data_IF_803738048252
#
_entry.id   IF_803738048252
#
_cell.length_a   1.000
_cell.length_b   1.000
_cell.length_c   1.000
_cell.angle_alpha   90.00
_cell.angle_beta   90.00
_cell.angle_gamma   90.00
#
_symmetry.space_group_name_H-M   'P 1'
#
loop_
_entity.id
_entity.type
_entity.pdbx_description
1 polymer ?
#
# COMPACT_ATOMS: atom_id res chain seq x y z
N UNK A 1 -0.98 0.48 -22.67
CA UNK A 1 -1.20 1.42 -22.10
C UNK A 1 -0.93 1.66 -20.77
N UNK A 2 -1.21 2.78 -20.49
CA UNK A 2 -1.82 3.50 -18.87
C UNK A 2 -3.33 2.85 -18.80
N UNK A 3 -3.14 2.03 -17.47
CA UNK A 3 -4.59 1.89 -17.32
C UNK A 3 -5.03 2.60 -16.19
N UNK A 4 -4.06 3.15 -14.75
CA UNK A 4 -4.09 2.99 -14.16
C UNK A 4 -2.35 4.55 -13.85
N UNK A 5 -3.11 6.12 -13.62
CA UNK A 5 -1.60 6.69 -13.88
C UNK A 5 -1.45 6.53 -12.49
N UNK A 6 0.33 7.25 -12.44
CA UNK A 6 1.26 7.21 -11.61
C UNK A 6 1.04 7.51 -10.18
N UNK A 7 0.80 7.08 -9.39
CA UNK A 7 0.12 8.02 -8.10
C UNK A 7 1.39 7.66 -6.87
N UNK A 8 1.82 8.87 -6.33
CA UNK A 8 2.90 8.53 -5.26
C UNK A 8 2.41 9.69 -4.12
N UNK A 9 1.75 8.38 -2.64
CA UNK A 9 0.72 9.11 -1.46
C UNK A 9 1.92 8.89 -0.54
N UNK A 10 2.14 10.16 0.22
CA UNK A 10 3.33 10.11 1.38
C UNK A 10 2.32 10.34 3.12
N UNK A 11 3.17 9.23 3.75
CA UNK A 11 2.38 10.16 5.09
C UNK A 11 0.83 9.08 4.94
N UNK A 12 0.59 10.10 5.69
CA UNK A 12 -1.36 10.07 6.04
C UNK A 12 -1.55 10.27 4.92
N UNK A 13 -1.47 10.96 3.34
CA UNK A 13 -2.57 10.95 2.27
C UNK A 13 -2.46 9.17 1.66
N UNK A 14 -3.70 9.18 1.68
CA UNK A 14 -4.40 7.55 1.48
C UNK A 14 -3.94 7.07 0.30
N UNK A 15 -4.41 7.55 -0.73
CA UNK A 15 -3.93 7.19 -2.08
C UNK A 15 -3.87 8.55 -3.05
N UNK A 16 -4.06 8.24 -4.82
CA UNK A 16 -4.30 8.54 -5.64
C UNK A 16 -3.64 10.35 -5.74
N UNK A 17 -2.68 10.67 -5.40
CA UNK A 17 -1.57 11.85 -5.39
C UNK A 17 -1.10 11.97 -6.69
N UNK A 18 -1.61 12.63 -7.66
CA UNK A 18 -1.26 12.75 -9.19
C UNK A 18 -1.08 13.97 -9.11
N UNK A 19 0.05 14.95 -8.90
CA UNK A 19 -0.37 16.45 -8.51
C UNK A 19 -0.02 16.88 -10.28
N UNK A 20 -0.88 17.84 -10.87
CA UNK A 20 -0.58 18.78 -11.88
C UNK A 20 0.45 19.60 -11.89
N UNK A 21 0.85 20.23 -13.18
CA UNK A 21 2.12 21.74 -12.94
C UNK A 21 1.64 22.83 -12.14
N UNK A 22 0.12 22.99 -11.76
CA UNK A 22 0.05 23.66 -11.03
C UNK A 22 -0.72 23.42 -9.70
N UNK A 23 -0.49 22.47 -9.39
CA UNK A 23 -0.56 22.06 -7.86
C UNK A 23 0.72 22.28 -7.52
N UNK A 24 0.86 22.29 -5.75
CA UNK A 24 1.52 22.46 -5.02
C UNK A 24 2.35 20.82 -5.09
N UNK A 25 3.91 20.97 -4.98
CA UNK A 25 4.43 19.27 -5.65
C UNK A 25 4.56 19.21 -3.76
N UNK A 26 5.26 17.67 -3.48
CA UNK A 26 5.73 17.49 -2.99
C UNK A 26 7.13 16.58 -2.61
N UNK A 27 8.15 17.54 -1.91
CA UNK A 27 9.70 17.28 -2.16
C UNK A 27 9.91 16.22 -0.83
N UNK A 28 10.59 14.98 -1.40
CA UNK A 28 10.48 13.79 -0.83
C UNK A 28 11.70 14.01 0.46
N UNK A 29 11.27 12.92 2.01
CA UNK A 29 12.04 13.60 2.99
C UNK A 29 12.61 12.23 3.54
N UNK A 30 13.95 11.92 4.19
CA UNK A 30 14.71 10.94 5.02
C UNK A 30 13.63 10.85 5.68
N UNK A 31 13.06 9.01 5.96
CA UNK A 31 12.21 8.64 6.80
C UNK A 31 10.32 8.68 6.04
N UNK A 32 10.38 9.64 4.96
CA UNK A 32 8.71 9.37 4.48
C UNK A 32 8.43 8.47 4.16
N UNK A 33 7.05 7.96 4.91
CA UNK A 33 6.57 6.12 3.96
C UNK A 33 5.84 6.56 3.13
N UNK A 34 6.20 6.46 1.76
CA UNK A 34 5.97 6.48 0.41
C UNK A 34 5.00 5.37 -0.26
N UNK A 35 3.96 5.73 -0.64
CA UNK A 35 3.03 4.66 -2.05
C UNK A 35 3.33 5.13 -3.16
N UNK A 36 3.43 3.94 -3.78
CA UNK A 36 3.22 4.42 -5.29
C UNK A 36 2.35 3.30 -6.15
N UNK A 37 1.53 3.67 -6.82
CA UNK A 37 0.47 2.64 -7.10
C UNK A 37 0.41 3.32 -8.87
N UNK A 38 0.80 2.40 -9.29
CA UNK A 38 0.28 2.31 -10.54
C UNK A 38 -0.37 1.14 -11.71
N UNK A 39 -0.89 1.49 -12.47
CA UNK A 39 -1.44 0.47 -13.64
C UNK A 39 -0.43 0.30 -15.30
N UNK A 40 -0.63 -0.79 -15.55
CA UNK A 40 -0.70 -0.95 -16.87
C UNK A 40 -1.38 -1.53 -17.80
N UNK A 41 -1.77 -1.51 -19.05
CA UNK A 41 -2.75 -2.67 -19.49
C UNK A 41 -2.10 -3.07 -20.91
N UNK A 42 -2.80 -4.50 -21.61
CA UNK A 42 -2.44 -5.02 -22.93
C UNK A 42 -3.42 -5.29 -23.17
N UNK A 43 -4.25 -4.99 -24.62
CA UNK A 43 -5.20 -5.36 -25.13
C UNK A 43 -6.55 -5.12 -23.86
N UNK A 44 -6.01 -4.26 -23.61
CA UNK A 44 -7.53 -4.30 -22.56
C UNK A 44 -7.43 -4.99 -21.33
N UNK A 45 -6.10 -5.81 -21.18
CA UNK A 45 -6.16 -6.68 -20.02
C UNK A 45 -5.12 -6.54 -18.83
N UNK A 46 -5.85 -5.56 -18.06
CA UNK A 46 -5.08 -4.97 -17.02
C UNK A 46 -4.47 -5.24 -16.24
N UNK A 47 -2.98 -5.52 -15.60
CA UNK A 47 -2.34 -5.77 -14.36
C UNK A 47 -1.84 -4.28 -13.81
N UNK A 48 -2.23 -4.09 -12.25
CA UNK A 48 -2.06 -3.50 -11.00
C UNK A 48 -1.73 -3.38 -10.38
N UNK A 49 -0.65 -2.89 -9.52
CA UNK A 49 0.44 -2.90 -8.50
C UNK A 49 0.86 -1.70 -7.62
N UNK A 50 0.40 -1.75 -6.34
CA UNK A 50 0.85 -1.02 -5.39
C UNK A 50 1.97 -1.41 -4.43
N UNK A 51 2.94 -0.37 -3.82
CA UNK A 51 4.38 -0.85 -3.08
C UNK A 51 4.22 0.50 -1.85
N UNK A 52 4.71 0.09 -0.95
CA UNK A 52 4.96 0.78 0.19
C UNK A 52 5.86 0.67 0.62
N UNK A 53 6.62 1.75 1.23
CA UNK A 53 8.40 1.43 1.31
C UNK A 53 8.72 3.16 2.24
N UNK A 54 10.18 2.78 3.02
CA UNK A 54 10.44 3.92 3.36
C UNK A 54 11.69 4.26 3.03
N UNK A 55 11.83 6.05 3.33
CA UNK A 55 12.78 6.52 2.52
C UNK A 55 14.10 6.66 3.24
N UNK A 56 15.15 6.39 3.14
CA UNK A 56 16.26 6.19 3.74
C UNK A 56 16.29 4.93 4.52
N UNK A 57 15.17 3.83 4.38
CA UNK A 57 15.48 2.79 5.25
C UNK A 57 16.40 1.38 4.13
N UNK A 58 17.45 1.09 5.39
CA UNK A 58 18.37 0.27 4.45
C UNK A 58 18.61 -0.91 5.92
N UNK A 59 19.48 -2.50 5.37
CA UNK A 59 19.36 -3.30 6.56
C UNK A 59 19.86 -2.99 7.75
N UNK A 60 21.14 -1.46 7.49
CA UNK A 60 22.11 -1.00 8.68
C UNK A 60 20.87 0.06 9.54
N UNK A 61 19.78 0.46 8.36
CA UNK A 61 19.10 1.31 9.42
C UNK A 61 17.55 0.73 9.05
N UNK A 62 16.68 -0.16 9.79
CA UNK A 62 16.15 -0.49 9.81
C UNK A 62 15.24 0.55 10.53
N UNK A 63 13.70 0.20 9.35
CA UNK A 63 12.14 0.47 9.99
C UNK A 63 11.59 0.61 11.26
N UNK A 64 11.09 1.26 12.17
CA UNK A 64 11.04 1.18 13.51
C UNK A 64 9.44 1.97 13.91
N UNK A 65 8.80 1.54 15.08
CA UNK A 65 7.81 1.86 15.59
C UNK A 65 6.77 2.16 14.72
N UNK A 66 5.55 2.48 14.79
CA UNK A 66 4.33 2.61 13.84
C UNK A 66 4.41 2.57 12.22
N UNK A 67 5.92 3.40 12.15
CA UNK A 67 5.86 2.52 10.31
C UNK A 67 5.98 0.96 9.65
N UNK A 68 6.92 0.65 10.79
CA UNK A 68 6.87 -0.55 10.47
C UNK A 68 5.69 -1.54 11.16
N UNK A 69 4.91 -0.94 11.90
CA UNK A 69 3.89 -1.64 12.52
C UNK A 69 3.02 -1.91 11.36
N UNK A 70 2.26 -0.94 11.12
CA UNK A 70 1.76 -0.60 9.98
C UNK A 70 2.15 -1.11 8.50
N UNK A 71 3.66 -1.30 7.71
CA UNK A 71 3.78 -1.83 7.24
C UNK A 71 3.72 -3.37 7.06
N UNK A 72 3.84 -3.64 8.38
CA UNK A 72 3.78 -4.89 8.67
C UNK A 72 1.96 -5.51 8.52
N UNK A 73 1.79 -4.73 9.34
CA UNK A 73 0.50 -5.46 9.21
C UNK A 73 -0.30 -5.31 7.74
N UNK A 74 -0.13 -4.30 6.97
CA UNK A 74 -0.77 -4.53 5.33
C UNK A 74 0.03 -5.69 4.86
N UNK A 75 1.40 -6.00 5.14
CA UNK A 75 1.83 -7.22 4.42
C UNK A 75 0.99 -8.14 4.60
N UNK A 76 0.93 -8.72 5.66
CA UNK A 76 0.36 -9.40 6.10
C UNK A 76 -1.38 -9.69 6.02
N UNK A 77 -1.71 -8.32 5.57
CA UNK A 77 -3.15 -8.49 5.18
C UNK A 77 -3.27 -8.87 3.71
N UNK A 78 -2.29 -8.81 2.77
CA UNK A 78 -2.42 -8.61 1.62
C UNK A 78 -1.75 -10.41 1.21
N UNK A 79 -0.56 -10.56 2.49
CA UNK A 79 -0.09 -12.11 2.53
C UNK A 79 -1.72 -13.38 2.74
N UNK A 80 -2.66 -13.02 3.75
CA UNK A 80 -3.77 -13.43 3.71
C UNK A 80 -4.82 -13.17 2.75
N UNK A 81 -4.60 -12.33 1.96
CA UNK A 81 -5.70 -11.99 1.27
C UNK A 81 -5.73 -13.10 -0.01
N UNK A 82 -3.86 -13.12 -0.44
CA UNK A 82 -3.53 -14.15 -1.41
C UNK A 82 -4.19 -15.41 -1.48
N UNK A 83 -3.74 -15.92 0.00
CA UNK A 83 -4.35 -17.22 0.56
C UNK A 83 -5.75 -17.60 0.41
N UNK A 84 -6.46 -16.53 0.70
CA UNK A 84 -8.14 -16.98 1.45
C UNK A 84 -8.74 -16.22 0.14
N UNK A 85 -8.45 -15.37 -1.16
CA UNK A 85 -9.03 -15.11 -2.16
C UNK A 85 -8.73 -16.49 -3.84
N UNK A 86 -9.69 -17.68 -3.24
CA UNK A 86 -9.80 -18.89 -4.02
C UNK A 86 -11.29 -19.36 -4.58
N UNK A 87 -11.79 -19.81 -5.02
CA UNK A 87 -13.28 -20.27 -5.78
C UNK A 87 -13.44 -21.35 -4.07
N UNK A 88 -14.51 -20.97 -3.78
CA UNK A 88 -15.57 -21.46 -2.61
C UNK A 88 -15.44 -20.65 -1.59
N UNK A 89 -14.40 -19.42 -1.41
CA UNK A 89 -14.31 -18.92 -0.50
C UNK A 89 -15.63 -17.47 -0.50
N UNK A 90 -15.58 -16.89 0.68
CA UNK A 90 -16.60 -15.86 0.62
C UNK A 90 -16.08 -14.60 0.77
N UNK A 91 -15.96 -13.30 0.60
CA UNK A 91 -14.93 -12.01 0.43
C UNK A 91 -15.33 -11.81 2.56
N UNK A 92 -15.94 -11.86 2.92
CA UNK A 92 -16.26 -11.99 4.43
C UNK A 92 -14.81 -12.52 4.95
N UNK A 93 -14.59 -13.32 4.90
CA UNK A 93 -13.51 -14.71 5.42
C UNK A 93 -12.21 -13.26 5.37
N UNK A 94 -12.20 -12.84 3.94
CA UNK A 94 -10.98 -12.05 3.68
C UNK A 94 -11.09 -10.36 4.62
N UNK A 95 -12.06 -9.74 5.12
CA UNK A 95 -12.75 -9.35 5.47
C UNK A 95 -12.04 -9.34 7.22
N UNK A 96 -12.56 -9.96 8.05
CA UNK A 96 -12.32 -10.48 9.13
C UNK A 96 -11.11 -10.89 9.34
N UNK A 97 -10.38 -11.53 8.49
CA UNK A 97 -8.89 -11.97 8.78
C UNK A 97 -7.94 -10.00 8.40
N UNK A 98 -8.15 -9.58 7.40
CA UNK A 98 -7.77 -8.19 8.15
C UNK A 98 -7.91 -7.51 8.99
N UNK A 99 -9.24 -7.65 9.47
CA UNK A 99 -9.29 -6.94 10.76
C UNK A 99 -8.85 -7.43 11.88
N UNK A 100 -8.45 -8.76 12.53
CA UNK A 100 -8.07 -9.62 13.17
C UNK A 100 -6.52 -9.16 13.11
N UNK A 101 -5.90 -9.27 11.77
CA UNK A 101 -4.22 -8.90 11.56
C UNK A 101 -3.93 -7.69 11.84
N UNK A 102 -4.93 -6.62 11.31
CA UNK A 102 -4.39 -5.40 11.70
C UNK A 102 -4.66 -4.82 12.72
N UNK A 103 -5.59 -4.69 13.93
CA UNK A 103 -5.67 -5.18 15.05
C UNK A 103 -4.83 -5.78 16.11
N UNK A 104 -4.16 -6.31 15.96
CA UNK A 104 -2.65 -7.11 15.99
C UNK A 104 -1.33 -6.18 16.00
N UNK A 105 -1.75 -5.07 15.37
CA UNK A 105 -0.62 -4.58 15.31
C UNK A 105 -1.27 -2.76 15.38
N UNK A 106 -2.28 -3.03 16.32
CA UNK A 106 -2.80 -1.79 16.78
C UNK A 106 -3.41 -0.58 15.28
N UNK A 107 -3.29 -1.22 14.56
CA UNK A 107 -3.52 -0.46 12.99
C UNK A 107 -5.49 -0.72 12.47
N UNK A 108 -6.12 0.21 11.83
CA UNK A 108 -7.12 -0.16 11.38
C UNK A 108 -7.19 0.12 10.16
N UNK A 109 -8.12 -1.19 9.15
CA UNK A 109 -7.98 -0.97 7.52
C UNK A 109 -9.09 0.36 7.32
N UNK A 110 -8.81 1.13 6.26
CA UNK A 110 -9.24 2.31 6.07
C UNK A 110 -10.93 1.82 5.67
#
# INVERSE_FOLDING_TARGET
GIAFPTSISVNNCVCHFSPLKSDQDYILKDGDLVKIDLGVHVDGFIGNVAHTFVIGASKENPVSGRKADVIKAAHLCAEAALRLVKPGNQNTQVTEAWNKIAHSFHCTPI
#
